data_IF_604737432939
#
_entry.id   IF_604737432939
#
_cell.length_a   1.000
_cell.length_b   1.000
_cell.length_c   1.000
_cell.angle_alpha   90.00
_cell.angle_beta   90.00
_cell.angle_gamma   90.00
#
_symmetry.space_group_name_H-M   'P 1'
#
loop_
_entity.id
_entity.type
_entity.pdbx_description
1 polymer ?
#
# COMPACT_ATOMS: atom_id res chain seq x y z
N UNK A 1 -17.07 0.58 -4.22
CA UNK A 1 -16.09 0.22 -3.31
C UNK A 1 -15.60 1.57 -2.18
N UNK A 2 -15.86 1.37 -1.23
CA UNK A 2 -15.66 2.69 -0.11
C UNK A 2 -13.97 2.71 0.60
N UNK A 3 -13.90 3.41 0.59
CA UNK A 3 -12.60 3.83 1.01
C UNK A 3 -12.49 3.07 2.41
N UNK A 4 -12.59 3.22 3.17
CA UNK A 4 -13.07 2.03 4.60
C UNK A 4 -13.18 0.82 4.21
N UNK A 5 -13.71 0.00 2.84
CA UNK A 5 -13.26 -0.93 2.43
C UNK A 5 -12.30 -1.35 2.31
N UNK A 6 -11.47 -0.78 1.13
CA UNK A 6 -10.29 -0.90 0.42
C UNK A 6 -9.61 -0.84 1.86
N UNK A 7 -9.40 -0.44 3.04
CA UNK A 7 -8.32 -0.06 4.24
C UNK A 7 -8.31 -1.47 5.03
N UNK A 8 -9.86 -2.34 4.80
CA UNK A 8 -10.34 -3.51 5.75
C UNK A 8 -9.30 -4.71 4.56
N UNK A 9 -9.19 -4.41 3.20
CA UNK A 9 -8.40 -5.22 2.93
C UNK A 9 -6.98 -5.38 2.71
N UNK A 10 -6.29 -6.59 2.82
CA UNK A 10 -4.94 -7.21 3.08
C UNK A 10 -4.20 -7.23 1.81
N UNK A 11 -3.16 -6.62 1.61
CA UNK A 11 -2.67 -6.56 0.04
C UNK A 11 -1.07 -7.36 0.93
N UNK A 12 -1.40 -8.10 -1.53
CA UNK A 12 -0.50 -9.33 -0.91
C UNK A 12 0.35 -8.96 -2.45
N UNK A 13 1.79 -8.76 -2.47
CA UNK A 13 3.06 -8.80 -3.39
C UNK A 13 2.85 -9.92 -3.80
N UNK A 14 2.34 -9.96 -4.90
CA UNK A 14 2.09 -11.67 -6.21
C UNK A 14 3.78 -11.65 -6.38
N UNK A 15 4.64 -11.19 -6.37
CA UNK A 15 6.21 -11.53 -6.63
C UNK A 15 6.89 -12.19 -5.86
N UNK A 16 6.32 -11.64 -4.65
CA UNK A 16 7.35 -12.76 -3.44
C UNK A 16 6.21 -13.16 -2.21
N UNK A 17 4.82 -13.18 -2.84
CA UNK A 17 3.60 -13.63 -1.68
C UNK A 17 3.97 -13.33 -0.54
N UNK A 18 4.77 -12.26 0.10
CA UNK A 18 4.15 -11.81 0.98
C UNK A 18 3.14 -10.65 0.96
N UNK A 19 2.58 -10.62 2.32
CA UNK A 19 2.11 -9.35 3.35
C UNK A 19 2.43 -8.22 3.35
N UNK A 20 1.84 -7.10 2.75
CA UNK A 20 2.58 -5.85 2.93
C UNK A 20 1.41 -5.19 4.18
N UNK A 21 0.50 -5.83 4.43
CA UNK A 21 -0.47 -5.03 5.60
C UNK A 21 -1.85 -4.52 5.01
N UNK A 22 -2.10 -3.83 5.61
CA UNK A 22 -3.60 -2.85 5.44
C UNK A 22 -3.28 -1.86 4.60
N UNK A 23 -3.78 -1.25 3.72
CA UNK A 23 -3.85 0.34 3.43
C UNK A 23 -4.08 1.37 4.89
N UNK A 24 -2.73 1.77 4.89
CA UNK A 24 -3.35 3.31 5.97
C UNK A 24 -3.76 4.17 5.16
N UNK A 25 -3.43 4.64 3.99
CA UNK A 25 -3.82 5.60 3.55
C UNK A 25 -4.19 5.68 2.10
N UNK A 26 -4.73 7.15 1.40
CA UNK A 26 -4.84 6.89 -0.19
C UNK A 26 -4.14 7.98 -0.92
N UNK A 27 -3.39 7.90 -1.51
CA UNK A 27 -3.26 9.52 -2.65
C UNK A 27 -4.10 9.41 -3.90
N UNK A 28 -4.04 10.42 -3.83
CA UNK A 28 -5.02 10.68 -5.63
C UNK A 28 -4.84 12.05 -5.95
N UNK A 29 -4.85 12.40 -7.27
CA UNK A 29 -4.72 13.73 -8.21
C UNK A 29 -5.94 13.87 -7.65
N UNK A 30 -5.65 15.31 -7.64
CA UNK A 30 -6.65 16.40 -6.93
C UNK A 30 -7.56 17.26 -8.74
N UNK A 31 -6.35 17.31 -9.17
CA UNK A 31 -6.69 17.31 -10.50
C UNK A 31 -8.02 16.75 -11.28
N UNK A 32 -7.50 15.57 -11.54
CA UNK A 32 -8.27 14.05 -12.26
C UNK A 32 -9.35 13.25 -11.59
N UNK A 33 -9.02 13.90 -10.20
CA UNK A 33 -9.85 12.73 -9.02
C UNK A 33 -9.35 11.57 -9.08
N UNK A 34 -8.21 10.64 -10.00
CA UNK A 34 -7.99 9.82 -9.55
C UNK A 34 -6.82 9.23 -8.72
N UNK A 35 -7.15 7.98 -8.06
CA UNK A 35 -6.23 7.64 -7.31
C UNK A 35 -5.15 7.29 -7.97
N UNK A 36 -3.99 7.57 -7.20
CA UNK A 36 -2.63 7.34 -7.69
C UNK A 36 -1.95 6.73 -6.98
N UNK A 37 -2.01 6.20 -5.96
CA UNK A 37 -1.03 4.93 -5.33
C UNK A 37 -1.72 4.91 -3.85
N UNK A 38 -1.66 3.45 -3.25
CA UNK A 38 -1.78 2.68 -2.14
C UNK A 38 -0.92 3.48 -1.40
N UNK A 39 -1.06 3.81 0.17
CA UNK A 39 0.19 4.14 0.82
C UNK A 39 -0.19 2.62 2.18
N UNK A 40 1.32 2.26 2.24
CA UNK A 40 0.97 0.37 2.96
C UNK A 40 2.17 0.76 4.01
N UNK A 41 2.04 0.03 5.46
CA UNK A 41 2.93 0.84 6.76
C UNK A 41 4.58 -0.38 5.81
N UNK A 42 5.56 0.49 6.36
CA UNK A 42 6.73 0.25 6.06
C UNK A 42 7.00 -1.26 7.02
N UNK A 43 7.73 -1.45 6.94
CA UNK A 43 8.51 -2.53 8.21
C UNK A 43 8.39 -1.95 9.33
N UNK A 44 7.73 -2.37 10.47
CA UNK A 44 7.58 -1.35 11.72
C UNK A 44 7.97 -1.65 12.89
N UNK A 45 9.19 -2.86 12.90
CA UNK A 45 9.55 -2.86 14.42
C UNK A 45 10.61 -1.80 14.65
N UNK A 46 11.03 -1.12 13.86
CA UNK A 46 12.22 -0.67 14.24
C UNK A 46 11.93 0.91 14.45
N UNK A 47 10.99 1.56 13.44
CA UNK A 47 10.38 2.45 13.10
C UNK A 47 9.13 3.08 14.18
N UNK A 48 8.72 2.22 14.18
CA UNK A 48 7.89 2.34 16.51
C UNK A 48 8.37 3.15 16.72
N UNK A 49 10.06 2.96 17.75
CA UNK A 49 10.29 2.85 18.29
C UNK A 49 11.50 4.17 18.50
N UNK A 50 11.35 4.36 17.33
CA UNK A 50 12.08 5.76 17.17
C UNK A 50 11.27 6.74 16.40
N UNK A 51 10.20 6.35 16.09
CA UNK A 51 9.41 7.61 15.63
C UNK A 51 9.28 7.59 14.28
N UNK A 52 9.96 6.79 13.64
CA UNK A 52 10.51 7.37 11.87
C UNK A 52 9.19 6.26 11.44
N UNK A 53 8.50 7.13 10.03
CA UNK A 53 7.37 6.32 9.65
C UNK A 53 8.21 6.18 8.44
N UNK A 54 8.35 4.53 7.98
CA UNK A 54 8.35 4.19 6.90
C UNK A 54 7.50 3.85 6.01
N UNK A 55 7.35 3.47 4.81
CA UNK A 55 6.19 3.17 3.98
C UNK A 55 6.38 2.83 2.42
N UNK A 56 4.91 1.88 2.13
CA UNK A 56 5.25 1.48 0.56
C UNK A 56 4.28 2.28 0.08
N UNK A 57 4.71 3.20 -1.19
CA UNK A 57 3.61 3.65 -1.68
C UNK A 57 3.47 2.85 -3.57
N UNK A 58 2.24 2.47 -3.43
CA UNK A 58 2.03 1.45 -4.49
C UNK A 58 1.49 2.23 -5.09
N UNK A 59 2.28 2.45 -6.58
CA UNK A 59 1.05 3.23 -7.93
C UNK A 59 -0.21 2.37 -8.12
N UNK A 60 -0.92 3.30 -8.34
CA UNK A 60 -2.33 2.33 -9.02
C UNK A 60 -2.48 1.49 -9.68
N UNK A 61 -1.63 1.70 -11.26
CA UNK A 61 -1.37 0.90 -12.01
C UNK A 61 -0.36 -0.41 -11.87
N UNK A 62 -0.09 -0.53 -10.66
CA UNK A 62 0.71 -2.04 -10.21
C UNK A 62 -0.56 -2.82 -9.59
N UNK A 63 -1.74 -2.30 -9.18
CA UNK A 63 -2.11 -3.25 -8.53
C UNK A 63 -3.53 -4.04 -9.63
N UNK A 64 -3.24 -5.40 -9.45
CA UNK A 64 -3.51 -6.51 -10.39
C UNK A 64 -5.05 -6.84 -10.07
N UNK A 65 -5.39 -7.19 -8.96
CA UNK A 65 -6.94 -7.53 -8.80
C UNK A 65 -7.32 -6.77 -7.54
N UNK A 66 -8.74 -6.67 -7.20
CA UNK A 66 -8.83 -6.45 -6.13
C UNK A 66 -10.09 -7.26 -5.78
N UNK A 67 -9.80 -8.00 -4.35
CA UNK A 67 -10.90 -9.21 -4.35
C UNK A 67 -11.77 -8.52 -3.32
N UNK A 68 -12.64 -9.71 -2.62
CA UNK A 68 -13.32 -9.26 -1.52
C UNK A 68 -12.83 -8.92 -0.07
N UNK A 69 -11.47 -9.49 0.24
CA UNK A 69 -10.61 -9.30 1.68
C UNK A 69 -9.04 -8.66 1.03
N UNK A 70 -8.56 -8.91 -0.05
CA UNK A 70 -7.60 -9.13 -0.19
C UNK A 70 -7.08 -7.84 -2.02
N UNK A 71 -5.95 -7.76 -1.69
CA UNK A 71 -6.16 -6.98 -3.10
C UNK A 71 -4.08 -7.74 -3.74
N UNK A 72 -4.36 -7.48 -4.67
CA UNK A 72 -3.07 -8.49 -5.18
C UNK A 72 -2.16 -7.27 -5.60
N UNK A 73 -0.77 -6.42 -5.73
CA UNK A 73 0.04 -5.53 -6.11
C UNK A 73 0.93 -6.64 -6.74
N UNK A 74 1.79 -6.04 -7.70
CA UNK A 74 2.87 -6.61 -8.56
C UNK A 74 3.64 -5.43 -8.45
N UNK A 75 4.63 -5.71 -7.41
CA UNK A 75 5.79 -4.30 -6.87
C UNK A 75 7.09 -4.95 -6.86
N UNK A 76 8.30 -3.92 -7.09
CA UNK A 76 9.32 -4.12 -6.28
C UNK A 76 9.07 -3.23 -5.14
N UNK A 77 9.11 -4.27 -3.70
CA UNK A 77 9.25 -3.60 -2.73
C UNK A 77 10.37 -2.88 -2.24
N UNK A 78 11.59 -2.44 -2.80
CA UNK A 78 12.36 -1.91 -2.91
C UNK A 78 12.37 -0.62 -3.22
N UNK A 79 11.99 -0.59 -4.29
CA UNK A 79 11.60 0.80 -5.55
C UNK A 79 10.36 1.84 -5.08
N UNK A 80 9.18 0.65 -4.20
CA UNK A 80 8.41 1.02 -3.69
C UNK A 80 8.27 1.41 -1.81
N UNK A 81 9.52 1.58 -1.69
CA UNK A 81 9.76 1.47 -0.03
C UNK A 81 10.11 3.39 -0.17
N UNK A 82 9.27 3.87 1.14
CA UNK A 82 9.94 5.05 1.20
C UNK A 82 10.18 5.58 2.82
N UNK A 83 11.28 5.83 3.13
CA UNK A 83 11.31 6.20 4.33
C UNK A 83 11.54 8.01 5.12
N UNK A 84 10.12 8.05 5.70
CA UNK A 84 9.55 8.87 5.92
C UNK A 84 10.30 9.92 6.92
#
# INVERSE_FOLDING_TARGET
>A
MRICELKQKEVINTRTCRSLGYPIDIEFDCRTSHLTALILPGPSKLCCLFGHDSEYIVPWEHIRQIGDDIILVDIDEEKCFHKG
#
